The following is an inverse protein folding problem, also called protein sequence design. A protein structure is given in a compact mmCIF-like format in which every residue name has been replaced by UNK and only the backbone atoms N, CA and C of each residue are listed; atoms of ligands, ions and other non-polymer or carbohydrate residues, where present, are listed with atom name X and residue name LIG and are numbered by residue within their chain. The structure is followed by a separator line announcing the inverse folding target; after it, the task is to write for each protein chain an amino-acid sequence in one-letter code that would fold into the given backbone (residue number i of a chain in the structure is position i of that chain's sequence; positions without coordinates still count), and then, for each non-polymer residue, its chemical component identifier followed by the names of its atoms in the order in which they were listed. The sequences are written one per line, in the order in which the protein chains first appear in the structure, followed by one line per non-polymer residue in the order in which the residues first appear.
data_IF_841964286077
#
_entry.id   IF_841964286077
#
_cell.length_a   1.000
_cell.length_b   1.000
_cell.length_c   1.000
_cell.angle_alpha   90.00
_cell.angle_beta   90.00
_cell.angle_gamma   90.00
#
_symmetry.space_group_name_H-M   'P 1'
#
loop_
_entity.id
_entity.type
_entity.pdbx_description
1 polymer ?
#
# COMPACT_ATOMS: atom_id res chain seq x y z
N UNK A 1 0.08 21.23 -50.14
CA UNK A 1 0.86 20.16 -49.95
C UNK A 1 0.71 20.06 -47.69
N UNK A 2 -0.36 19.82 -47.44
CA UNK A 2 -0.32 19.93 -45.94
C UNK A 2 0.24 18.45 -45.37
N UNK A 3 0.96 18.93 -44.37
CA UNK A 3 1.84 17.52 -43.77
C UNK A 3 0.92 17.20 -43.03
N UNK A 4 0.47 16.33 -42.93
CA UNK A 4 -0.31 15.71 -41.84
C UNK A 4 0.74 14.89 -40.74
N UNK A 5 0.98 15.86 -40.09
CA UNK A 5 1.73 15.15 -39.16
C UNK A 5 0.90 13.76 -38.08
N UNK A 6 1.13 13.39 -38.54
CA UNK A 6 1.20 11.85 -37.39
C UNK A 6 1.29 11.86 -36.35
N UNK A 7 0.57 11.95 -35.62
CA UNK A 7 0.25 11.94 -34.27
C UNK A 7 0.75 10.78 -33.39
N UNK A 8 2.08 9.60 -33.78
CA UNK A 8 2.38 8.54 -33.36
C UNK A 8 2.10 8.66 -31.75
N UNK A 9 1.37 8.51 -31.51
CA UNK A 9 0.60 8.13 -29.99
C UNK A 9 1.58 6.55 -29.41
N UNK A 10 2.99 6.65 -28.98
CA UNK A 10 3.48 6.16 -28.10
C UNK A 10 2.40 5.53 -27.37
N UNK A 11 1.96 4.53 -27.76
CA UNK A 11 0.90 3.48 -26.83
C UNK A 11 1.56 3.09 -25.29
N UNK A 12 2.14 4.33 -25.08
CA UNK A 12 2.88 4.17 -23.19
C UNK A 12 1.93 4.05 -22.04
N UNK A 13 2.31 2.48 -22.05
CA UNK A 13 2.02 1.60 -20.90
C UNK A 13 1.88 2.29 -19.31
N UNK A 14 0.94 2.62 -18.92
CA UNK A 14 1.30 2.97 -17.47
C UNK A 14 2.08 2.14 -16.62
N UNK A 15 2.77 2.55 -16.13
CA UNK A 15 4.11 1.55 -14.94
C UNK A 15 3.33 1.79 -13.21
N UNK A 16 2.75 0.94 -12.79
CA UNK A 16 2.38 1.07 -10.99
C UNK A 16 3.56 0.44 -10.23
N UNK A 17 3.95 0.70 -9.46
CA UNK A 17 4.72 0.02 -8.31
C UNK A 17 3.82 0.20 -6.69
N UNK A 18 3.79 -1.44 -6.71
CA UNK A 18 2.77 -1.60 -5.76
C UNK A 18 4.25 -2.21 -4.50
N UNK A 19 3.67 -1.07 -3.37
CA UNK A 19 5.23 -0.80 -2.15
C UNK A 19 3.95 -1.33 -0.90
N UNK A 20 4.19 -1.50 0.30
CA UNK A 20 3.54 -1.29 1.35
C UNK A 20 4.47 -2.19 2.70
N UNK A 21 4.09 -2.26 3.93
CA UNK A 21 4.01 -3.00 4.84
C UNK A 21 3.89 -4.51 4.50
N UNK A 22 4.70 -5.30 5.51
CA UNK A 22 4.68 -6.70 5.48
C UNK A 22 3.00 -7.33 5.62
N UNK A 23 2.77 -8.30 4.86
CA UNK A 23 1.52 -8.57 5.36
C UNK A 23 -0.05 -7.64 5.45
N UNK A 24 0.30 -6.51 4.43
CA UNK A 24 -0.40 -6.02 4.13
C UNK A 24 -2.01 -6.12 3.21
N UNK A 25 -1.43 -7.45 2.77
CA UNK A 25 -2.42 -8.33 1.54
C UNK A 25 -1.84 -7.95 0.43
N UNK A 26 -0.46 -7.21 -0.01
CA UNK A 26 0.16 -6.92 -0.97
C UNK A 26 -0.12 -7.48 -2.25
N UNK A 27 0.25 -8.78 -2.20
CA UNK A 27 0.41 -10.52 -2.57
C UNK A 27 -0.98 -10.26 -3.22
N UNK A 28 -2.09 -10.86 -2.54
CA UNK A 28 -3.52 -10.57 -2.32
C UNK A 28 -3.81 -9.51 -3.57
N UNK A 29 -3.73 -8.39 -3.18
CA UNK A 29 -4.17 -7.53 -4.38
C UNK A 29 -3.32 -7.64 -5.85
N UNK A 30 -2.21 -7.82 -6.01
CA UNK A 30 -1.59 -7.80 -7.35
C UNK A 30 -2.02 -9.16 -7.93
N UNK A 31 -2.27 -10.66 -6.97
CA UNK A 31 -3.05 -11.38 -7.92
C UNK A 31 -3.92 -11.28 -8.62
N UNK A 32 -5.29 -10.61 -7.56
CA UNK A 32 -6.45 -10.06 -7.80
C UNK A 32 -6.67 -9.14 -8.82
N UNK A 33 -5.67 -8.09 -9.32
CA UNK A 33 -5.58 -7.57 -10.49
C UNK A 33 -5.22 -8.34 -11.53
N UNK A 34 -4.01 -8.80 -11.58
CA UNK A 34 -3.55 -9.54 -12.61
C UNK A 34 -3.96 -10.85 -13.02
N UNK A 35 -5.28 -11.33 -11.86
CA UNK A 35 -5.50 -12.76 -12.46
C UNK A 35 -4.58 -14.08 -12.22
N UNK A 36 -3.18 -13.45 -11.26
CA UNK A 36 -2.36 -14.35 -11.18
C UNK A 36 -1.54 -14.54 -11.75
N UNK A 37 -1.28 -13.75 -12.95
CA UNK A 37 -0.60 -13.91 -14.60
C UNK A 37 0.76 -13.11 -13.66
N UNK A 38 1.77 -13.76 -12.77
CA UNK A 38 2.83 -13.33 -12.92
C UNK A 38 4.23 -13.67 -13.89
N UNK A 39 5.01 -12.69 -13.86
CA UNK A 39 6.92 -13.04 -14.54
C UNK A 39 7.28 -13.12 -13.06
N UNK A 40 7.74 -13.75 -13.00
CA UNK A 40 9.15 -13.06 -11.67
C UNK A 40 10.27 -12.83 -12.46
N UNK A 41 11.06 -11.79 -12.02
CA UNK A 41 12.09 -11.27 -12.08
C UNK A 41 13.21 -11.43 -11.09
N UNK A 42 14.49 -11.47 -11.67
CA UNK A 42 15.39 -11.14 -10.56
C UNK A 42 15.77 -9.60 -10.52
N UNK A 43 16.38 -9.00 -9.70
CA UNK A 43 17.12 -7.50 -9.72
C UNK A 43 18.68 -8.00 -10.14
N UNK A 44 19.30 -7.51 -11.01
CA UNK A 44 20.58 -7.09 -11.71
C UNK A 44 21.19 -6.84 -10.59
N UNK A 45 22.38 -8.23 -10.34
CA UNK A 45 23.34 -8.47 -9.22
C UNK A 45 22.74 -9.03 -7.71
N UNK A 46 22.06 -9.02 -7.61
CA UNK A 46 21.30 -9.60 -5.87
C UNK A 46 19.94 -10.61 -6.35
N UNK A 47 19.70 -11.37 -4.93
CA UNK A 47 19.06 -12.39 -4.88
C UNK A 47 17.55 -11.92 -4.72
N UNK A 48 17.36 -10.79 -4.71
CA UNK A 48 16.43 -10.18 -4.65
C UNK A 48 15.07 -10.32 -6.22
N UNK A 49 13.87 -10.65 -5.77
CA UNK A 49 12.71 -11.53 -6.47
C UNK A 49 11.80 -10.09 -6.72
N UNK A 50 11.36 -10.06 -7.88
CA UNK A 50 10.46 -8.81 -8.20
C UNK A 50 9.26 -9.78 -9.01
N UNK A 51 8.07 -9.15 -9.08
CA UNK A 51 6.58 -9.64 -9.63
C UNK A 51 6.34 -8.54 -11.22
N UNK A 52 6.68 -9.06 -12.00
CA UNK A 52 5.36 -8.68 -12.97
C UNK A 52 4.32 -8.76 -13.40
N UNK A 53 3.41 -8.12 -13.69
CA UNK A 53 1.91 -8.37 -14.23
C UNK A 53 1.29 -7.21 -14.83
N UNK A 54 0.63 -7.55 -15.75
CA UNK A 54 -0.43 -6.90 -16.33
C UNK A 54 -1.68 -6.84 -15.74
N UNK A 55 -2.37 -5.86 -15.83
CA UNK A 55 -4.05 -5.72 -16.00
C UNK A 55 -4.90 -4.99 -16.53
N UNK A 56 -5.82 -4.77 -17.30
CA UNK A 56 -6.71 -4.20 -17.77
C UNK A 56 -7.71 -2.97 -17.00
N UNK A 57 -7.45 -1.90 -17.18
CA UNK A 57 -8.41 -0.78 -16.42
C UNK A 57 -9.82 -1.24 -17.63
N UNK A 58 -11.12 -0.18 -16.60
CA UNK A 58 -11.94 -0.11 -17.28
C UNK A 58 -12.27 0.95 -18.65
N UNK A 59 -11.37 1.21 -18.85
CA UNK A 59 -11.29 1.86 -20.29
C UNK A 59 -10.71 0.79 -21.50
N UNK A 60 -10.17 -0.17 -21.03
CA UNK A 60 -9.56 -1.21 -22.37
C UNK A 60 -7.95 -1.20 -22.13
N UNK A 61 -7.51 0.12 -21.25
CA UNK A 61 -5.94 0.05 -21.19
C UNK A 61 -5.34 -1.22 -20.43
N UNK A 62 -4.44 -1.22 -20.73
CA UNK A 62 -3.64 -2.15 -19.80
C UNK A 62 -2.31 -1.34 -18.91
N UNK A 63 -2.07 -1.71 -17.65
CA UNK A 63 -1.25 -0.92 -16.95
C UNK A 63 -0.20 -2.09 -16.93
N UNK A 64 0.82 -2.07 -16.26
CA UNK A 64 1.87 -2.85 -16.35
C UNK A 64 1.97 -2.75 -14.28
N UNK A 65 2.24 -3.38 -13.62
CA UNK A 65 2.07 -3.54 -11.84
C UNK A 65 3.15 -4.35 -11.52
N UNK A 66 4.37 -3.78 -10.71
CA UNK A 66 5.76 -4.37 -10.25
C UNK A 66 5.34 -4.55 -8.66
N UNK A 67 5.23 -5.91 -8.08
CA UNK A 67 4.75 -6.19 -7.05
C UNK A 67 6.48 -5.89 -6.18
N UNK A 68 6.85 -4.97 -5.44
CA UNK A 68 8.07 -4.84 -4.93
C UNK A 68 8.21 -5.48 -3.45
N UNK A 69 9.39 -5.75 -2.97
CA UNK A 69 9.80 -6.36 -1.78
C UNK A 69 8.85 -5.68 -1.10
N UNK A 70 8.80 -5.70 0.32
CA UNK A 70 8.00 -5.14 1.65
C UNK A 70 8.85 -3.82 2.05
N UNK A 71 8.34 -2.69 2.49
CA UNK A 71 9.18 -1.72 3.07
C UNK A 71 9.27 -1.60 5.08
N UNK A 72 9.80 -1.66 5.23
CA UNK A 72 9.30 -1.59 6.65
C UNK A 72 10.26 -0.13 7.38
N UNK A 73 10.28 0.86 6.63
CA UNK A 73 10.09 1.88 7.37
C UNK A 73 11.72 2.37 7.52
N UNK A 74 12.90 1.53 7.81
CA UNK A 74 13.44 1.73 8.63
C UNK A 74 15.03 2.32 6.94
N UNK A 75 14.70 3.42 6.60
CA UNK A 75 16.57 3.39 6.00
C UNK A 75 16.84 2.92 5.43
N UNK A 76 15.96 1.75 4.25
CA UNK A 76 17.15 0.70 3.67
C UNK A 76 18.25 -0.16 4.57
N UNK A 77 17.77 -0.70 5.41
CA UNK A 77 18.89 -1.89 6.21
C UNK A 77 18.53 -3.01 5.80
N UNK A 78 17.78 -3.36 4.96
CA UNK A 78 17.62 -5.20 4.35
C UNK A 78 17.88 -4.37 2.64
N UNK A 79 18.40 -5.59 1.89
CA UNK A 79 19.22 -5.53 0.82
C UNK A 79 17.56 -5.30 0.06
N UNK A 80 16.53 -6.12 0.48
CA UNK A 80 14.96 -5.95 -0.35
C UNK A 80 14.73 -4.58 -0.30
N UNK A 81 14.63 -4.05 0.80
CA UNK A 81 14.35 -2.18 1.02
C UNK A 81 15.19 -1.79 0.04
N UNK A 82 16.66 -1.71 -0.33
CA UNK A 82 17.51 -1.02 -0.87
C UNK A 82 16.83 -1.27 -2.63
N UNK A 83 16.81 -2.66 -3.04
CA UNK A 83 16.19 -2.59 -4.19
C UNK A 83 14.60 -2.22 -4.62
N UNK A 84 14.18 -2.09 -3.75
CA UNK A 84 12.51 -1.42 -3.62
C UNK A 84 12.66 0.00 -4.00
N UNK A 85 13.27 0.29 -3.38
CA UNK A 85 13.81 2.40 -3.33
C UNK A 85 14.66 2.44 -4.87
N UNK A 86 15.49 1.61 -5.12
CA UNK A 86 16.21 1.85 -6.43
C UNK A 86 15.59 1.29 -7.63
N UNK A 87 13.93 0.69 -7.26
CA UNK A 87 13.29 0.36 -8.36
C UNK A 87 12.38 1.79 -8.54
N UNK A 88 11.65 2.01 -7.40
CA UNK A 88 10.98 3.19 -7.39
C UNK A 88 11.21 4.55 -7.87
N UNK A 89 13.11 4.43 -7.69
CA UNK A 89 13.45 5.76 -8.03
C UNK A 89 14.38 6.19 -9.52
N UNK A 90 14.08 4.42 -10.09
CA UNK A 90 14.51 4.57 -11.38
C UNK A 90 16.18 4.40 -11.67
N UNK A 91 16.77 3.55 -10.72
CA UNK A 91 17.93 3.07 -10.43
C UNK A 91 18.64 2.25 -10.80
N UNK A 92 17.49 1.30 -11.21
CA UNK A 92 17.48 -0.23 -11.77
C UNK A 92 17.90 0.16 -13.01
N UNK A 93 19.18 -1.13 -13.36
CA UNK A 93 19.67 -1.04 -14.66
C UNK A 93 18.91 -1.89 -14.95
N UNK A 94 18.19 -1.61 -16.41
CA UNK A 94 17.53 -2.33 -17.59
C UNK A 94 16.19 -2.28 -17.18
N UNK A 95 15.61 -1.28 -16.00
CA UNK A 95 14.10 -1.01 -15.58
C UNK A 95 13.93 0.64 -15.52
N UNK A 96 12.65 0.43 -16.31
CA UNK A 96 12.04 1.98 -16.42
C UNK A 96 11.48 2.32 -14.77
N UNK A 97 11.98 3.57 -14.75
CA UNK A 97 10.97 4.36 -13.37
C UNK A 97 9.33 4.08 -13.74
N UNK A 98 8.68 2.94 -12.58
CA UNK A 98 7.05 3.43 -12.60
C UNK A 98 6.81 5.04 -12.47
N UNK A 99 6.11 5.09 -13.18
CA UNK A 99 4.59 6.22 -13.50
C UNK A 99 4.05 6.75 -12.24
N UNK A 100 3.62 6.06 -11.01
CA UNK A 100 3.14 6.29 -10.10
C UNK A 100 3.49 4.70 -9.11
N UNK A 101 3.25 5.06 -7.42
CA UNK A 101 3.40 4.43 -6.76
C UNK A 101 1.89 4.24 -5.80
N UNK A 102 1.48 3.05 -6.14
CA UNK A 102 0.56 2.22 -5.15
C UNK A 102 1.26 1.66 -3.76
N UNK A 103 0.73 2.38 -2.63
CA UNK A 103 0.86 2.27 -1.29
C UNK A 103 0.13 1.45 -0.20
N UNK A 104 -0.17 0.27 -0.35
CA UNK A 104 -0.77 -0.54 0.61
C UNK A 104 -0.19 -0.87 2.09
N UNK A 105 -1.40 -0.59 2.76
CA UNK A 105 -1.10 -0.89 3.97
C UNK A 105 -2.24 -1.39 4.47
N UNK A 106 -1.96 -1.95 5.80
CA UNK A 106 -3.04 -2.86 6.66
C UNK A 106 -3.94 -1.52 7.53
N UNK A 107 -5.40 -1.46 7.85
CA UNK A 107 -5.43 0.17 8.06
C UNK A 107 -5.54 -0.93 9.93
N UNK A 108 -5.82 -2.04 10.44
CA UNK A 108 -5.71 -2.64 11.34
C UNK A 108 -4.24 -1.90 12.24
N UNK A 109 -3.36 -1.48 11.72
CA UNK A 109 -2.15 -1.02 11.95
C UNK A 109 -1.32 -0.39 11.41
N UNK A 110 -2.25 1.22 11.29
CA UNK A 110 -2.70 2.17 10.70
C UNK A 110 -1.55 3.47 11.67
N UNK A 111 -1.59 3.38 13.04
CA UNK A 111 -0.91 3.53 14.03
C UNK A 111 0.07 3.57 14.09
N UNK A 112 0.69 1.87 13.55
CA UNK A 112 1.94 2.12 13.80
C UNK A 112 2.86 1.79 12.32
N UNK A 113 2.16 2.15 11.08
CA UNK A 113 2.72 1.74 9.64
C UNK A 113 2.72 3.16 9.16
N UNK A 114 1.84 4.28 9.88
CA UNK A 114 1.93 5.65 8.79
C UNK A 114 2.82 6.15 8.25
N UNK A 115 3.87 6.12 9.17
CA UNK A 115 5.31 6.69 9.13
C UNK A 115 5.90 6.43 7.92
N UNK A 116 5.93 4.92 7.54
CA UNK A 116 6.27 4.48 6.37
C UNK A 116 5.63 4.96 4.82
N UNK A 117 4.61 5.63 4.89
CA UNK A 117 3.55 6.59 3.63
C UNK A 117 4.45 8.16 3.79
N UNK A 118 4.76 8.45 4.90
CA UNK A 118 5.07 9.30 5.06
C UNK A 118 6.71 9.64 4.32
N UNK A 119 7.31 8.61 4.73
CA UNK A 119 8.92 8.62 3.99
C UNK A 119 8.66 8.00 2.38
N UNK A 120 7.79 7.31 2.19
CA UNK A 120 7.75 6.93 0.61
C UNK A 120 7.44 8.18 -0.19
N UNK A 121 6.51 9.17 0.81
CA UNK A 121 6.33 10.36 0.05
C UNK A 121 8.15 10.91 -0.78
N UNK A 122 9.13 10.89 0.18
CA UNK A 122 10.57 10.92 -0.59
C UNK A 122 11.07 10.72 -1.77
N UNK A 123 10.06 9.48 -2.65
CA UNK A 123 10.61 8.66 -3.56
C UNK A 123 10.18 9.96 -4.69
N UNK A 124 9.31 10.74 -4.71
CA UNK A 124 9.04 12.09 -5.27
C UNK A 124 8.44 11.34 -7.22
N UNK A 125 7.45 10.22 -6.77
CA UNK A 125 6.41 9.72 -7.57
C UNK A 125 5.34 10.58 -6.89
N UNK A 126 4.07 10.31 -8.03
CA UNK A 126 3.08 9.88 -7.76
C UNK A 126 2.03 9.33 -6.79
N UNK A 127 1.35 9.29 -5.74
CA UNK A 127 1.28 8.19 -5.29
C UNK A 127 -0.13 7.89 -4.61
N UNK A 128 -0.73 7.21 -4.23
CA UNK A 128 -1.98 7.01 -3.77
C UNK A 128 -1.84 5.98 -2.28
N UNK A 129 -2.61 5.70 -1.56
CA UNK A 129 -2.74 4.86 -0.26
C UNK A 129 -3.62 4.13 -0.11
N UNK A 130 -3.81 3.29 -0.36
CA UNK A 130 -3.99 2.32 -0.10
C UNK A 130 -4.69 0.81 1.22
N UNK A 131 -5.69 1.88 1.87
CA UNK A 131 -5.92 0.79 3.04
C UNK A 131 -6.75 -0.13 3.10
N UNK A 132 -6.33 -1.41 3.18
CA UNK A 132 -6.69 -2.42 3.32
C UNK A 132 -7.03 -3.77 4.59
N UNK A 133 -7.62 -4.11 4.47
CA UNK A 133 -8.36 -5.24 5.93
C UNK A 133 -9.19 -4.15 6.99
N UNK A 134 -9.94 -3.14 6.20
CA UNK A 134 -11.23 -2.05 7.06
C UNK A 134 -11.90 -3.06 7.76
N UNK A 135 -12.25 -4.27 7.11
CA UNK A 135 -13.27 -4.67 8.16
C UNK A 135 -12.43 -5.44 8.82
N UNK A 136 -11.13 -5.82 9.33
CA UNK A 136 -10.69 -6.06 10.48
C UNK A 136 -10.40 -4.63 11.38
N UNK A 137 -9.78 -3.99 10.85
CA UNK A 137 -9.73 -2.30 11.65
C UNK A 137 -11.37 -2.26 12.68
N UNK A 138 -12.43 -2.62 11.68
CA UNK A 138 -13.52 -2.18 12.01
C UNK A 138 -13.94 -3.03 13.13
N UNK A 139 -13.65 -4.18 13.40
CA UNK A 139 -13.93 -5.26 14.33
C UNK A 139 -12.88 -4.90 15.51
N UNK A 140 -11.62 -4.39 15.29
CA UNK A 140 -11.03 -4.11 16.33
C UNK A 140 -11.12 -2.86 17.16
N UNK A 141 -12.28 -2.16 16.48
CA UNK A 141 -12.97 -1.18 16.88
C UNK A 141 -12.25 -0.04 16.55
N UNK A 142 -11.20 0.54 15.44
CA UNK A 142 -10.35 1.48 15.11
C UNK A 142 -11.39 2.08 13.62
N UNK A 143 -12.02 3.32 14.30
CA UNK A 143 -12.67 4.02 12.93
C UNK A 143 -11.54 4.79 12.67
N UNK A 144 -11.90 5.09 11.43
CA UNK A 144 -10.15 5.53 10.72
C UNK A 144 -11.17 7.16 9.57
N UNK A 145 -11.41 8.04 10.11
CA UNK A 145 -11.46 9.14 9.21
C UNK A 145 -10.40 9.08 7.79
N UNK A 146 -10.94 8.39 6.98
CA UNK A 146 -10.89 8.71 5.37
C UNK A 146 -10.10 9.87 4.41
N UNK A 147 -11.12 11.03 4.79
CA UNK A 147 -11.33 12.34 3.80
C UNK A 147 -10.25 13.30 4.38
N UNK A 148 -10.31 12.90 6.09
CA UNK A 148 -9.58 13.46 7.39
C UNK A 148 -7.81 13.00 6.58
N UNK A 149 -7.64 12.04 6.79
CA UNK A 149 -6.59 11.41 6.45
C UNK A 149 -5.69 11.72 4.74
N UNK A 150 -6.88 11.99 4.21
CA UNK A 150 -6.18 12.27 2.86
C UNK A 150 -6.26 13.94 2.86
N UNK A 151 -6.73 14.81 3.43
CA UNK A 151 -6.59 15.90 3.59
C UNK A 151 -5.08 16.21 4.31
N UNK A 152 -4.91 15.71 5.59
CA UNK A 152 -3.84 15.40 6.25
C UNK A 152 -2.12 14.78 5.47
N UNK A 153 -2.45 14.06 4.52
CA UNK A 153 -1.27 13.10 3.97
C UNK A 153 -1.03 14.16 2.74
N UNK A 154 -2.07 14.87 1.95
CA UNK A 154 -1.91 15.36 0.72
C UNK A 154 -1.92 14.31 -0.61
N UNK A 155 -2.47 12.82 -0.17
CA UNK A 155 -2.21 11.85 -1.35
C UNK A 155 -3.73 11.46 -1.17
N UNK A 156 -4.16 11.15 -2.40
CA UNK A 156 -5.39 10.41 -2.20
C UNK A 156 -5.27 8.58 -1.67
N UNK A 157 -6.22 8.73 -0.77
CA UNK A 157 -6.56 7.60 -0.10
C UNK A 157 -7.74 6.40 0.02
N UNK A 158 -7.42 5.55 -0.73
CA UNK A 158 -8.50 4.69 -0.92
C UNK A 158 -8.82 3.90 0.54
N UNK A 159 -9.85 3.37 0.53
CA UNK A 159 -10.48 1.69 1.80
C UNK A 159 -10.61 0.54 0.17
N UNK A 160 -9.87 -0.36 1.08
CA UNK A 160 -10.35 -1.71 0.09
C UNK A 160 -10.41 -2.53 0.82
N UNK A 161 -10.97 -3.60 0.54
CA UNK A 161 -10.78 -5.06 1.19
C UNK A 161 -10.78 -5.67 -0.35
N UNK A 162 -8.71 -6.18 -0.58
CA UNK A 162 -8.11 -6.64 -1.52
C UNK A 162 -9.18 -7.60 -1.83
N UNK A 163 -9.20 -8.52 -1.12
CA UNK A 163 -10.36 -9.88 -1.83
C UNK A 163 -11.85 -10.04 -1.60
N UNK A 164 -12.23 -8.64 -1.99
CA UNK A 164 -13.45 -8.56 -2.21
C UNK A 164 -13.60 -7.81 -3.47
N UNK A 165 -14.44 -8.50 -4.45
CA UNK A 165 -14.74 -7.79 -5.80
C UNK A 165 -15.38 -6.45 -5.84
N UNK A 166 -15.98 -5.86 -4.78
CA UNK A 166 -16.47 -4.75 -4.69
C UNK A 166 -15.48 -3.65 -4.36
N UNK A 167 -14.48 -4.15 -3.76
CA UNK A 167 -13.67 -3.35 -3.36
C UNK A 167 -12.61 -3.27 -4.03
N UNK A 168 -12.08 -3.90 -5.35
CA UNK A 168 -11.35 -3.82 -6.43
C UNK A 168 -12.03 -2.99 -7.71
N UNK A 169 -13.54 -2.98 -7.45
CA UNK A 169 -14.30 -2.20 -8.52
C UNK A 169 -13.78 -1.13 -8.14
N UNK A 170 -14.03 -0.16 -7.35
CA UNK A 170 -13.54 1.04 -6.49
C UNK A 170 -12.20 1.61 -7.26
N UNK A 171 -11.47 0.32 -6.15
CA UNK A 171 -10.35 0.74 -6.74
C UNK A 171 -9.47 0.81 -8.41
N UNK A 172 -10.39 0.11 -9.24
CA UNK A 172 -10.06 0.12 -10.46
C UNK A 172 -10.75 1.33 -11.00
N UNK A 173 -11.54 1.72 -10.68
CA UNK A 173 -12.26 3.41 -11.44
C UNK A 173 -11.40 4.43 -11.21
N UNK A 174 -10.70 4.38 -9.93
CA UNK A 174 -9.64 5.59 -9.66
C UNK A 174 -8.32 5.20 -10.03
N UNK A 175 -8.33 4.24 -10.46
CA UNK A 175 -6.96 3.80 -11.13
C UNK A 175 -6.82 4.21 -12.32
N UNK A 176 -8.00 3.92 -13.04
CA UNK A 176 -8.81 4.49 -14.74
C UNK A 176 -8.38 5.96 -14.86
N UNK A 177 -8.77 7.11 -13.77
CA UNK A 177 -8.74 8.29 -14.03
C UNK A 177 -7.34 8.92 -13.44
N UNK A 178 -6.58 8.59 -12.48
CA UNK A 178 -5.13 8.15 -12.23
C UNK A 178 -3.93 7.81 -12.87
N UNK A 179 -4.09 6.86 -13.58
CA UNK A 179 -3.43 6.79 -14.62
C UNK A 179 -3.37 7.54 -16.17
N UNK A 180 -4.72 7.83 -16.25
CA UNK A 180 -4.72 8.64 -17.40
C UNK A 180 -3.84 10.47 -17.05
N UNK A 181 -3.70 10.65 -15.51
CA UNK A 181 -3.28 12.09 -14.95
C UNK A 181 -2.17 11.58 -14.96
N UNK A 182 -1.34 10.25 -14.83
CA UNK A 182 0.05 10.11 -14.62
C UNK A 182 0.87 10.52 -16.07
N UNK A 183 0.00 9.65 -17.00
CA UNK A 183 0.49 9.63 -18.21
C UNK A 183 0.63 11.25 -19.42
N UNK A 184 -0.68 12.16 -18.77
CA UNK A 184 -0.44 13.18 -19.10
C UNK A 184 0.42 14.32 -18.21
N UNK A 185 1.26 14.05 -17.27
CA UNK A 185 2.33 14.18 -15.93
C UNK A 185 1.13 15.82 -15.40
N UNK A 186 0.07 15.05 -15.22
CA UNK A 186 -1.08 16.21 -14.61
C UNK A 186 -1.20 15.80 -13.21
N UNK A 187 -0.62 14.18 -12.94
CA UNK A 187 -0.76 13.91 -11.19
C UNK A 187 0.40 14.63 -10.67
N UNK A 188 -0.39 14.54 -9.14
CA UNK A 188 0.27 15.54 -8.06
C UNK A 188 1.50 14.82 -7.65
N UNK A 189 2.44 15.11 -7.72
CA UNK A 189 3.46 14.52 -6.97
C UNK A 189 3.80 14.65 -5.45
N UNK A 190 3.11 14.34 -3.84
CA UNK A 190 3.59 14.39 -2.98
C UNK A 190 4.67 15.26 -2.63
N UNK A 191 4.53 16.49 -1.78
CA UNK A 191 5.60 17.52 -0.96
C UNK A 191 6.51 16.10 -0.40
N UNK A 192 8.00 16.15 -0.31
CA UNK A 192 8.66 15.40 0.45
C UNK A 192 8.33 16.03 2.25
N UNK A 193 8.59 14.82 3.03
CA UNK A 193 8.62 14.53 4.44
C UNK A 193 9.86 14.96 5.03
N UNK A 194 10.26 15.12 5.90
CA UNK A 194 11.31 15.56 6.74
C UNK A 194 12.13 13.99 6.55
N UNK A 195 13.72 13.90 6.80
CA UNK A 195 14.14 12.93 6.72
C UNK A 195 14.61 12.15 7.75
N UNK A 196 13.96 12.76 8.72
CA UNK A 196 14.56 13.05 10.33
C UNK A 196 13.59 11.83 10.92
N UNK A 197 13.85 10.67 10.94
CA UNK A 197 13.28 9.30 11.27
C UNK A 197 12.02 9.67 12.68
N UNK A 198 12.89 10.41 13.60
CA UNK A 198 11.93 10.80 14.93
C UNK A 198 11.08 12.03 14.82
N UNK A 199 11.25 12.85 13.56
CA UNK A 199 10.19 14.22 13.13
C UNK A 199 9.13 13.06 12.34
N UNK A 200 9.41 12.40 11.45
CA UNK A 200 8.40 11.20 10.37
C UNK A 200 7.58 10.76 11.77
N UNK A 201 7.97 9.99 12.46
CA UNK A 201 7.04 9.42 13.24
C UNK A 201 6.02 10.53 14.35
N UNK A 202 6.83 11.20 14.58
CA UNK A 202 6.43 12.47 15.67
C UNK A 202 4.91 12.73 14.15
N UNK A 203 5.37 13.01 13.17
CA UNK A 203 4.02 13.61 12.61
C UNK A 203 3.00 12.66 12.12
N UNK A 204 3.52 11.15 11.97
CA UNK A 204 2.52 10.31 12.14
C UNK A 204 1.76 9.93 13.22
N UNK A 205 2.42 10.27 14.10
CA UNK A 205 1.07 10.26 15.65
C UNK A 205 0.10 11.11 15.52
N UNK A 206 0.99 12.45 15.28
CA UNK A 206 -0.36 13.40 14.80
C UNK A 206 -1.38 13.16 14.20
N UNK A 207 -0.92 12.98 13.28
CA UNK A 207 -1.63 12.68 11.96
C UNK A 207 -3.26 11.31 12.56
N UNK A 208 -2.13 9.96 12.70
CA UNK A 208 -3.08 9.25 13.51
C UNK A 208 -4.12 9.48 14.82
N UNK A 209 -3.81 10.56 15.39
CA UNK A 209 -4.06 11.20 17.16
C UNK A 209 -5.32 12.19 16.15
N UNK A 210 -5.45 12.68 15.02
CA UNK A 210 -6.52 12.79 14.35
C UNK A 210 -7.95 12.42 13.95
N UNK A 211 -7.20 11.64 13.21
CA UNK A 211 -8.31 10.66 12.32
C UNK A 211 -8.55 9.18 12.51
N UNK A 212 -8.02 8.70 13.62
CA UNK A 212 -8.34 7.23 13.92
C UNK A 212 -8.67 7.49 15.74
N UNK A 213 -9.63 6.98 15.30
CA UNK A 213 -10.50 6.90 16.80
C UNK A 213 -10.66 4.98 17.19
N UNK A 214 -10.85 5.18 18.75
CA UNK A 214 -11.15 3.52 19.07
C UNK A 214 -12.67 4.01 19.89
N UNK A 215 -12.92 3.05 18.92
CA UNK A 215 -14.47 2.86 19.46
C UNK A 215 -14.78 1.87 20.90
N UNK A 216 -15.02 2.01 21.84
CA UNK A 216 -14.86 1.27 22.93
C UNK A 216 -15.99 -0.15 22.56
N UNK A 217 -15.83 -0.97 22.01
CA UNK A 217 -16.40 -2.24 21.41
C UNK A 217 -16.73 -2.82 22.68
N UNK A 218 -17.91 -2.97 23.06
CA UNK A 218 -18.41 -4.21 24.04
C UNK A 218 -17.02 -5.77 24.01
N UNK A 219 -16.56 -5.58 25.50
CA UNK A 219 -16.19 -6.88 24.88
C UNK A 219 -16.90 -8.35 24.56
N UNK A 220 -15.95 -8.34 23.16
CA UNK A 220 -16.29 -9.67 22.51
C UNK A 220 -16.78 -11.18 23.36
N UNK A 221 -17.64 -11.93 23.16
CA UNK A 221 -17.48 -13.41 23.97
C UNK A 221 -16.07 -14.17 24.08
N UNK A 222 -15.59 -14.07 23.32
CA UNK A 222 -13.96 -14.20 22.78
C UNK A 222 -12.89 -13.90 23.49
N UNK A 223 -13.33 -12.72 23.85
CA UNK A 223 -12.15 -11.72 24.34
C UNK A 223 -12.61 -11.79 26.28
N UNK A 224 -13.51 -11.95 26.34
CA UNK A 224 -13.89 -12.46 27.89
C UNK A 224 -13.59 -14.39 28.43
N UNK A 225 -13.68 -15.13 26.75
CA UNK A 225 -13.08 -15.89 27.38
C UNK A 225 -11.60 -16.32 27.24
N UNK A 226 -10.59 -15.11 26.65
CA UNK A 226 -9.32 -15.12 26.91
C UNK A 226 -8.67 -14.26 27.93
N UNK A 227 -9.49 -13.66 28.52
CA UNK A 227 -9.26 -13.06 30.40
C UNK A 227 -9.73 -14.26 31.21
N UNK A 228 -10.26 -15.42 30.94
CA UNK A 228 -10.07 -16.27 31.84
C UNK A 228 -9.38 -17.26 31.86
N UNK A 229 -8.79 -17.83 30.50
CA UNK A 229 -8.08 -18.54 29.96
C UNK A 229 -6.73 -18.46 30.26
N UNK A 230 -6.17 -16.99 29.95
CA UNK A 230 -5.41 -16.33 30.16
C UNK A 230 -4.98 -16.07 31.31
N UNK A 231 -5.78 -16.07 32.24
CA UNK A 231 -5.82 -16.08 33.99
C UNK A 231 -5.04 -16.91 35.06
N UNK A 232 -3.85 -16.12 35.20
CA UNK A 232 -2.86 -16.61 36.11
C UNK A 232 -3.46 -17.87 36.77
N UNK A 233 -4.21 -17.63 37.40
CA UNK A 233 -4.63 -18.70 38.09
C UNK A 233 -5.50 -19.43 37.58
N UNK A 234 -6.60 -19.11 36.91
CA UNK A 234 -8.08 -19.63 36.66
C UNK A 234 -7.19 -20.51 35.38
N UNK A 235 -6.29 -19.97 34.21
CA UNK A 235 -5.93 -20.72 33.24
C UNK A 235 -5.03 -22.07 33.55
N UNK A 236 -4.18 -22.21 34.71
CA UNK A 236 -3.51 -23.38 35.49
C UNK A 236 -4.76 -24.29 35.99
N UNK A 237 -5.83 -23.68 36.40
CA UNK A 237 -6.68 -24.60 36.86
C UNK A 237 -7.28 -25.38 35.58
N UNK A 238 -7.60 -24.26 34.47
CA UNK A 238 -8.09 -25.28 33.12
C UNK A 238 -6.91 -26.03 32.09
N UNK A 239 -5.73 -26.35 32.28
CA UNK A 239 -4.73 -26.78 32.18
C UNK A 239 -4.61 -28.19 32.89
N UNK A 240 -4.66 -28.18 34.02
CA UNK A 240 -4.62 -29.14 34.78
C UNK A 240 -6.33 -30.23 34.50
N UNK A 241 -7.08 -29.70 33.92
CA UNK A 241 -8.18 -30.44 33.88
C UNK A 241 -8.24 -31.89 32.33
N UNK A 242 -6.87 -30.87 31.27
CA UNK A 242 -6.83 -31.55 30.25
C UNK A 242 -5.44 -32.54 30.74
N UNK A 243 -5.26 -33.13 31.26
CA UNK A 243 -4.17 -34.17 31.62
C UNK A 243 -4.71 -35.17 32.33
#
# INVERSE_FOLDING_TARGET
MVEVLEKTATNTTARLALLGAPNCGKTSLFNALTGGRAKVANYPGVTVEYRKGEFQLPNGENVELLDLPGVYGDCGHSMDERVAIDAVRGNLEGERRPDGLVFMMDASHITTHLHNVLQAKNYGLPMVLVLNMMDMAARDGIDIDVAQLEALLGIPVMSCVAVRASGRAHLLDFLDDWTGDLLQGSAAIPDPEGEVLKEVQAKARQITGGTVSRIEQAETFTQRIDKIVLHPVLGLGLSLIHI
#
